data_IF_982647582712
#
_entry.id   IF_982647582712
#
_cell.length_a   1.000
_cell.length_b   1.000
_cell.length_c   1.000
_cell.angle_alpha   90.00
_cell.angle_beta   90.00
_cell.angle_gamma   90.00
#
_symmetry.space_group_name_H-M   'P 1'
#
loop_
_entity.id
_entity.type
_entity.pdbx_description
1 polymer ?
#
# COMPACT_ATOMS: atom_id res chain seq x y z
N UNK A 1 -19.04 15.76 -9.30
CA UNK A 1 -18.09 14.56 -9.84
C UNK A 1 -19.13 13.86 -10.40
N UNK A 2 -18.55 14.25 -11.87
CA UNK A 2 -18.82 13.07 -13.06
C UNK A 2 -18.57 11.60 -12.95
N UNK A 3 -19.14 11.31 -12.91
CA UNK A 3 -18.61 9.01 -13.27
C UNK A 3 -19.07 9.27 -14.71
N UNK A 4 -18.12 9.31 -15.11
CA UNK A 4 -17.19 8.53 -16.53
C UNK A 4 -17.40 7.23 -16.20
N UNK A 5 -18.10 6.32 -16.83
CA UNK A 5 -18.62 5.20 -16.16
C UNK A 5 -17.44 4.42 -16.45
N UNK A 6 -16.15 4.55 -16.90
CA UNK A 6 -15.17 3.93 -17.26
C UNK A 6 -14.06 3.93 -16.79
N UNK A 7 -13.57 5.08 -15.78
CA UNK A 7 -12.85 4.78 -15.18
C UNK A 7 -12.85 5.33 -13.56
N UNK A 8 -11.65 5.07 -12.74
CA UNK A 8 -11.67 5.62 -11.61
C UNK A 8 -10.50 7.09 -11.29
N UNK A 9 -10.94 7.86 -10.86
CA UNK A 9 -10.28 8.90 -10.45
C UNK A 9 -9.13 9.15 -9.42
N UNK A 10 -7.95 9.08 -9.39
CA UNK A 10 -7.35 8.22 -8.00
C UNK A 10 -6.72 9.48 -7.67
N UNK A 11 -6.29 10.12 -5.97
CA UNK A 11 -5.35 10.40 -5.85
C UNK A 11 -4.22 9.95 -5.50
N UNK A 12 -3.04 10.20 -5.81
CA UNK A 12 -1.72 9.41 -5.88
C UNK A 12 -0.21 10.54 -5.43
N UNK A 13 -0.98 11.40 -4.67
CA UNK A 13 -0.12 12.89 -4.49
C UNK A 13 0.72 13.15 -4.99
N UNK A 14 0.32 13.48 -6.20
CA UNK A 14 1.39 14.08 -7.59
C UNK A 14 0.65 15.35 -7.97
N UNK A 15 1.22 16.48 -8.65
CA UNK A 15 0.41 17.79 -8.87
C UNK A 15 -1.37 17.50 -9.95
N UNK A 16 -1.24 16.06 -10.88
CA UNK A 16 -2.58 16.17 -11.35
C UNK A 16 -2.80 14.31 -10.56
N UNK A 17 -4.24 13.92 -10.55
CA UNK A 17 -4.81 13.26 -9.88
C UNK A 17 -4.26 11.81 -11.18
N UNK A 18 -4.59 10.78 -10.85
CA UNK A 18 -4.19 9.68 -11.70
C UNK A 18 -5.90 8.75 -12.17
N UNK A 19 -5.45 8.21 -13.31
CA UNK A 19 -6.77 7.50 -13.65
C UNK A 19 -6.53 6.00 -13.79
N UNK A 20 -7.32 5.03 -13.27
CA UNK A 20 -7.63 3.57 -13.19
C UNK A 20 -8.96 3.46 -13.83
N UNK A 21 -8.71 2.48 -15.19
CA UNK A 21 -9.48 2.28 -16.19
C UNK A 21 -10.14 1.09 -15.60
N UNK A 22 -11.23 0.75 -15.32
CA UNK A 22 -12.28 -0.15 -14.30
C UNK A 22 -12.35 -1.27 -14.94
N UNK A 23 -11.29 -1.32 -16.16
CA UNK A 23 -11.04 -2.65 -16.64
C UNK A 23 -9.18 -3.05 -16.17
N UNK A 24 -8.31 -2.33 -15.76
CA UNK A 24 -7.07 -2.75 -15.47
C UNK A 24 -6.90 -3.38 -14.14
N UNK A 25 -7.56 -4.12 -14.43
CA UNK A 25 -7.92 -5.98 -12.67
C UNK A 25 -7.72 -6.98 -13.49
N UNK A 26 -6.84 -7.30 -12.70
CA UNK A 26 -6.23 -8.73 -12.93
C UNK A 26 -7.95 -9.64 -13.59
N UNK A 27 -7.85 -9.91 -14.55
CA UNK A 27 -9.59 -10.63 -15.31
C UNK A 27 -10.59 -10.02 -15.29
N UNK A 28 -10.35 -8.37 -14.87
CA UNK A 28 -11.87 -7.66 -14.83
C UNK A 28 -12.63 -7.93 -16.63
N UNK A 29 -13.99 -7.74 -16.21
CA UNK A 29 -14.46 -7.52 -17.76
C UNK A 29 -15.67 -6.86 -18.05
N UNK A 30 -16.01 -6.05 -18.63
CA UNK A 30 -17.52 -5.68 -18.37
C UNK A 30 -18.33 -5.94 -17.26
N UNK A 31 -18.89 -7.51 -17.46
CA UNK A 31 -19.82 -8.17 -16.37
C UNK A 31 -19.18 -8.10 -14.84
N UNK A 32 -18.18 -8.43 -15.12
CA UNK A 32 -17.23 -8.33 -13.69
C UNK A 32 -16.63 -7.91 -13.34
N UNK A 33 -16.11 -6.42 -12.79
CA UNK A 33 -15.33 -5.58 -12.52
C UNK A 33 -15.43 -5.11 -11.26
N UNK A 34 -14.15 -4.43 -10.78
CA UNK A 34 -14.42 -4.07 -8.91
C UNK A 34 -15.68 -2.93 -8.97
N UNK A 35 -16.24 -2.62 -8.36
CA UNK A 35 -16.86 -1.57 -7.84
C UNK A 35 -16.66 -0.49 -6.77
N UNK A 36 -15.44 0.06 -6.76
CA UNK A 36 -14.37 0.62 -5.46
C UNK A 36 -15.76 2.32 -5.82
N UNK A 37 -15.74 2.12 -4.10
CA UNK A 37 -16.56 3.88 -3.78
C UNK A 37 -15.58 4.51 -3.18
N UNK A 38 -16.00 6.03 -3.52
CA UNK A 38 -15.33 7.26 -3.07
C UNK A 38 -14.75 6.70 -1.33
N UNK A 39 -13.57 7.37 -1.55
CA UNK A 39 -12.84 7.41 -0.43
C UNK A 39 -12.11 5.28 -0.24
N UNK A 40 -12.39 4.69 -1.13
CA UNK A 40 -11.66 3.26 -0.92
C UNK A 40 -10.18 3.69 -1.65
N UNK A 41 -9.23 2.86 -0.81
CA UNK A 41 -7.45 2.53 -1.09
C UNK A 41 -7.42 1.71 -2.02
N UNK A 42 -6.70 2.20 -2.69
CA UNK A 42 -6.02 0.76 -4.16
C UNK A 42 -4.75 0.93 -4.20
N UNK A 43 -4.15 -0.57 -4.30
CA UNK A 43 -2.82 -0.79 -4.20
C UNK A 43 -2.76 -1.07 -5.66
N UNK A 44 -1.97 -0.25 -6.55
CA UNK A 44 -1.97 -0.31 -7.97
C UNK A 44 -0.50 0.20 -8.89
N UNK A 45 0.23 0.03 -9.78
CA UNK A 45 1.17 0.10 -10.31
C UNK A 45 0.89 1.19 -11.18
N UNK A 46 1.76 2.69 -11.51
CA UNK A 46 1.95 3.02 -13.18
C UNK A 46 2.02 1.93 -14.02
N UNK A 47 1.04 2.26 -15.06
CA UNK A 47 1.63 1.68 -16.27
C UNK A 47 1.81 2.70 -17.19
N UNK A 48 1.69 3.53 -17.15
CA UNK A 48 1.82 4.58 -18.01
C UNK A 48 2.09 6.07 -17.77
N UNK A 49 3.00 6.96 -17.89
CA UNK A 49 3.33 8.29 -17.32
C UNK A 49 4.12 9.19 -18.38
N UNK A 50 3.24 10.45 -18.59
CA UNK A 50 3.95 11.17 -19.28
C UNK A 50 3.88 12.66 -18.81
N UNK A 51 4.99 13.62 -19.32
CA UNK A 51 5.25 14.77 -18.79
C UNK A 51 3.77 16.10 -19.38
N UNK A 52 3.52 15.53 -20.31
CA UNK A 52 1.75 16.03 -21.11
C UNK A 52 0.92 15.53 -20.79
N UNK A 53 0.91 14.15 -20.19
CA UNK A 53 -0.08 13.30 -20.03
C UNK A 53 -0.59 12.97 -18.69
N UNK A 54 -2.05 12.78 -18.43
CA UNK A 54 -2.49 11.90 -17.35
C UNK A 54 -2.11 10.67 -16.73
N UNK A 55 -1.19 10.45 -15.48
CA UNK A 55 -0.86 9.14 -15.33
C UNK A 55 -1.53 8.31 -15.16
N UNK A 56 -1.66 6.79 -16.13
CA UNK A 56 -2.59 5.81 -16.05
C UNK A 56 -2.18 4.78 -15.10
N UNK A 57 -3.18 4.36 -14.06
CA UNK A 57 -2.50 3.36 -13.01
C UNK A 57 -3.15 1.59 -14.07
N UNK A 58 -2.73 0.70 -13.59
CA UNK A 58 -3.02 -0.39 -13.62
C UNK A 58 -2.84 -1.36 -11.99
N UNK A 59 -4.22 -2.31 -11.74
CA UNK A 59 -4.28 -3.49 -11.18
C UNK A 59 -3.73 -4.81 -11.74
N UNK A 60 -3.66 -5.13 -12.86
CA UNK A 60 -3.21 -5.97 -13.48
C UNK A 60 -1.15 -6.43 -13.43
N UNK A 61 -1.39 -7.39 -12.43
CA UNK A 61 -0.20 -7.71 -12.56
C UNK A 61 -0.23 -9.16 -13.54
N UNK A 62 1.09 -8.82 -14.23
CA UNK A 62 1.14 -9.72 -15.50
C UNK A 62 1.92 -11.46 -14.90
N UNK A 63 2.53 -11.28 -13.74
CA UNK A 63 3.23 -12.41 -13.05
C UNK A 63 1.54 -13.40 -12.98
N UNK A 64 0.93 -12.80 -12.37
CA UNK A 64 -0.73 -13.74 -12.03
C UNK A 64 -1.51 -13.64 -13.23
N UNK A 65 -1.68 -14.59 -12.79
CA UNK A 65 -3.24 -15.09 -13.67
C UNK A 65 -4.58 -15.60 -13.11
N UNK A 66 -4.57 -14.92 -11.25
CA UNK A 66 -5.52 -15.00 -10.62
C UNK A 66 -6.54 -14.07 -10.95
N UNK A 67 -7.79 -14.36 -10.99
CA UNK A 67 -8.41 -13.22 -10.84
C UNK A 67 -8.46 -12.20 -9.62
N UNK A 68 -8.95 -10.90 -9.86
CA UNK A 68 -8.60 -9.69 -8.94
C UNK A 68 -9.57 -10.17 -7.71
N UNK A 69 -10.75 -10.95 -7.90
CA UNK A 69 -11.60 -10.68 -6.47
C UNK A 69 -11.44 -12.48 -5.64
N UNK A 70 -10.27 -13.44 -6.11
CA UNK A 70 -9.93 -14.21 -5.23
C UNK A 70 -9.14 -14.09 -3.90
N UNK A 71 -8.65 -12.56 -3.73
CA UNK A 71 -8.39 -12.21 -2.52
C UNK A 71 -6.80 -12.99 -3.07
N UNK A 72 -6.16 -13.28 -3.76
CA UNK A 72 -4.91 -14.12 -3.70
C UNK A 72 -3.68 -13.14 -4.88
N UNK A 73 -4.42 -11.89 -5.02
CA UNK A 73 -3.82 -10.90 -6.19
C UNK A 73 -3.24 -10.03 -4.82
N UNK A 74 -2.02 -9.14 -5.22
CA UNK A 74 -1.49 -8.02 -4.39
C UNK A 74 -2.21 -6.65 -4.69
N UNK A 75 -2.44 -6.29 -5.60
CA UNK A 75 -2.97 -4.99 -6.57
C UNK A 75 -4.50 -5.29 -6.73
N UNK A 76 -5.28 -4.26 -6.02
CA UNK A 76 -6.65 -4.08 -5.73
C UNK A 76 -7.06 -2.88 -5.08
N UNK A 77 -8.16 -3.19 -4.36
CA UNK A 77 -8.73 -2.72 -3.10
C UNK A 77 -8.31 -2.79 -2.23
N UNK A 78 -8.09 -2.11 -1.05
CA UNK A 78 -6.94 -2.16 0.62
C UNK A 78 -8.37 -1.82 1.05
N UNK A 79 -8.91 -3.39 2.45
CA UNK A 79 -9.81 -2.95 3.05
C UNK A 79 -9.51 -3.35 4.22
N UNK A 80 -10.02 -2.42 5.71
CA UNK A 80 -9.75 -3.31 6.97
C UNK A 80 -8.37 -2.72 7.60
N UNK A 81 -7.70 -1.42 7.13
CA UNK A 81 -6.61 -1.37 7.26
C UNK A 81 -6.18 0.17 7.43
N UNK A 82 -5.20 0.52 8.12
CA UNK A 82 -4.84 2.25 8.40
C UNK A 82 -4.08 2.75 7.27
N UNK A 83 -4.23 4.03 6.86
CA UNK A 83 -3.49 4.37 5.84
C UNK A 83 -2.60 5.69 6.73
N UNK A 84 -1.15 5.78 6.13
CA UNK A 84 -0.34 7.03 6.98
C UNK A 84 0.62 7.55 6.21
N UNK A 85 1.07 8.14 6.13
CA UNK A 85 2.34 9.10 5.52
C UNK A 85 3.66 8.84 5.96
N UNK A 86 4.63 8.75 4.89
CA UNK A 86 5.80 8.64 4.99
C UNK A 86 6.80 9.40 4.06
N UNK A 87 8.20 9.67 4.55
CA UNK A 87 8.69 10.34 3.45
C UNK A 87 9.09 9.67 2.79
N UNK A 88 9.34 9.99 1.17
CA UNK A 88 9.63 9.23 0.08
C UNK A 88 10.40 8.83 0.23
N UNK A 89 11.95 8.95 0.64
CA UNK A 89 12.94 7.99 1.20
C UNK A 89 12.83 6.97 2.27
N UNK A 90 11.89 7.21 2.56
CA UNK A 90 11.12 6.11 3.87
C UNK A 90 10.73 5.19 2.63
N UNK A 91 9.54 5.88 2.18
CA UNK A 91 8.81 4.75 0.97
C UNK A 91 9.51 3.91 0.37
N UNK A 92 10.81 4.15 -0.47
CA UNK A 92 11.50 3.47 -1.52
C UNK A 92 12.43 2.24 0.06
N UNK A 93 12.68 2.81 1.05
CA UNK A 93 13.22 1.76 1.86
C UNK A 93 11.68 0.85 2.31
N UNK A 94 10.79 1.25 2.10
CA UNK A 94 9.92 -0.08 2.76
C UNK A 94 9.72 -0.74 1.68
N UNK A 95 9.62 -0.80 0.43
CA UNK A 95 9.51 -1.05 -1.00
C UNK A 95 10.45 -1.83 -1.37
N UNK A 96 11.68 -1.34 -0.64
CA UNK A 96 13.30 -2.51 -0.58
C UNK A 96 13.16 -3.78 -0.33
N UNK A 97 13.95 -4.57 -1.31
CA UNK A 97 13.59 -6.06 -0.84
C UNK A 97 14.40 -6.56 0.30
N UNK A 98 15.35 -5.67 0.58
CA UNK A 98 16.09 -6.15 1.66
C UNK A 98 15.69 -5.09 3.40
N UNK A 99 14.71 -4.79 3.21
CA UNK A 99 13.96 -3.43 4.53
C UNK A 99 14.38 -4.07 5.97
N UNK A 100 15.26 -4.10 6.71
CA UNK A 100 15.36 -4.66 7.66
C UNK A 100 14.72 -4.44 8.96
N UNK A 101 13.73 -3.45 9.10
CA UNK A 101 12.84 -2.70 9.38
C UNK A 101 11.65 -3.62 9.55
N UNK A 102 11.24 -4.00 8.44
CA UNK A 102 10.08 -5.03 8.09
C UNK A 102 10.67 -6.76 8.71
N UNK A 103 11.70 -6.86 8.30
CA UNK A 103 12.24 -8.16 8.59
C UNK A 103 12.09 -8.41 9.99
N UNK A 104 12.67 -7.32 10.74
CA UNK A 104 12.55 -7.50 12.54
C UNK A 104 11.08 -7.09 12.71
N UNK A 105 10.32 -6.41 12.63
CA UNK A 105 9.00 -6.54 12.98
C UNK A 105 8.59 -7.47 12.69
N UNK A 106 8.18 -7.90 11.66
CA UNK A 106 7.68 -9.40 11.38
C UNK A 106 8.05 -10.69 11.66
N UNK A 107 9.01 -10.97 12.45
CA UNK A 107 9.37 -11.51 13.46
C UNK A 107 8.60 -11.66 15.09
N UNK A 108 8.00 -10.82 15.63
CA UNK A 108 7.64 -10.94 16.67
C UNK A 108 6.00 -10.31 16.78
N UNK A 109 5.86 -10.10 14.99
CA UNK A 109 4.25 -8.95 15.65
C UNK A 109 3.57 -9.63 13.79
N UNK A 110 2.53 -9.99 13.80
CA UNK A 110 1.55 -10.45 12.51
C UNK A 110 0.83 -9.32 12.19
N UNK A 111 1.37 -9.15 10.90
CA UNK A 111 0.80 -7.69 10.08
C UNK A 111 0.87 -7.88 8.50
N UNK A 112 -0.11 -7.28 8.02
CA UNK A 112 0.16 -7.00 6.10
C UNK A 112 0.46 -5.46 6.25
N UNK A 113 1.27 -5.03 5.17
CA UNK A 113 1.69 -3.80 4.82
C UNK A 113 1.42 -3.76 3.27
N UNK A 114 1.26 -2.49 3.00
CA UNK A 114 1.50 -2.16 1.54
C UNK A 114 2.48 -0.88 1.34
N UNK A 115 3.23 -0.72 0.77
CA UNK A 115 3.89 0.69 0.65
C UNK A 115 3.94 1.51 -0.90
N UNK A 116 3.31 2.57 -1.38
CA UNK A 116 3.55 3.03 -1.92
C UNK A 116 4.71 3.85 -2.24
N UNK A 117 5.79 4.05 -3.53
CA UNK A 117 6.19 4.67 -3.66
C UNK A 117 6.20 6.44 -3.51
N UNK A 118 5.30 6.41 -3.68
CA UNK A 118 4.42 7.87 -3.51
C UNK A 118 4.13 8.44 -1.74
N UNK A 119 4.90 7.29 -0.75
CA UNK A 119 4.86 7.87 0.49
C UNK A 119 3.64 7.97 1.13
N UNK A 120 2.61 6.72 0.98
CA UNK A 120 1.54 6.33 1.41
C UNK A 120 1.46 5.26 1.36
N UNK A 121 1.15 4.66 2.93
CA UNK A 121 1.64 3.40 3.49
C UNK A 121 0.12 2.58 3.81
N UNK A 122 -0.42 1.65 3.60
CA UNK A 122 -1.23 0.61 4.43
C UNK A 122 -0.80 -0.18 5.64
N UNK A 123 -1.88 -0.20 6.24
CA UNK A 123 -1.56 -1.45 7.26
C UNK A 123 -2.23 -1.68 8.04
N UNK A 124 -2.24 -3.22 8.53
CA UNK A 124 -3.32 -3.75 8.94
C UNK A 124 -2.75 -4.85 9.81
N UNK A 125 -3.34 -4.97 11.26
CA UNK A 125 -2.49 -6.22 12.55
C UNK A 125 -3.65 -6.67 13.12
N UNK A 126 -3.97 -7.29 13.58
CA UNK A 126 -4.72 -8.16 14.36
C UNK A 126 -5.74 -7.27 15.52
N UNK A 127 -4.94 -6.35 16.12
CA UNK A 127 -5.22 -5.33 17.17
C UNK A 127 -5.28 -3.91 16.85
N UNK A 128 -6.05 -2.76 17.02
CA UNK A 128 -5.91 -1.38 16.87
C UNK A 128 -4.59 -0.92 17.41
N UNK A 129 -4.42 -2.00 18.50
CA UNK A 129 -3.06 -1.36 19.36
C UNK A 129 -1.47 -1.41 18.64
N UNK A 130 -1.66 -3.00 18.08
CA UNK A 130 -0.77 -2.91 17.75
C UNK A 130 -0.44 -2.17 15.91
N UNK A 131 -1.79 -2.00 15.41
CA UNK A 131 -1.57 -1.37 14.22
C UNK A 131 -1.59 0.19 14.97
N UNK A 132 -1.39 0.96 15.52
CA UNK A 132 -0.96 2.08 16.46
C UNK A 132 0.58 1.94 16.69
N UNK A 133 1.42 1.37 16.99
CA UNK A 133 2.45 1.02 17.63
C UNK A 133 3.34 0.59 16.47
N UNK A 134 2.61 -0.66 15.61
CA UNK A 134 3.43 -0.81 14.34
C UNK A 134 3.57 0.75 13.44
N UNK A 135 2.91 1.53 13.32
CA UNK A 135 2.70 2.73 12.79
C UNK A 135 3.99 3.72 13.01
N UNK A 136 3.60 3.34 14.44
CA UNK A 136 4.79 4.44 15.07
C UNK A 136 6.49 3.91 15.30
N UNK A 137 6.19 2.32 15.16
CA UNK A 137 7.87 2.38 14.38
C UNK A 137 8.30 1.90 13.48
N UNK A 138 7.47 2.06 12.71
CA UNK A 138 7.98 2.11 11.18
C UNK A 138 8.05 3.89 10.99
N UNK A 139 7.12 5.05 11.22
CA UNK A 139 7.59 6.26 11.07
C UNK A 139 9.12 6.54 11.65
N UNK A 140 9.26 6.36 13.12
CA UNK A 140 10.42 6.37 14.27
C UNK A 140 12.06 5.50 13.34
N UNK A 141 11.71 4.76 12.75
CA UNK A 141 12.95 3.75 12.29
C UNK A 141 13.58 4.56 11.18
N UNK A 142 12.87 5.43 10.62
CA UNK A 142 13.62 6.18 9.40
C UNK A 142 14.36 7.08 9.87
N UNK A 143 15.90 7.02 10.31
CA UNK A 143 16.87 7.97 10.77
C UNK A 143 17.60 7.22 12.08
N UNK A 144 17.01 5.76 11.82
CA UNK A 144 17.74 5.24 13.39
C UNK A 144 18.24 3.91 12.61
N UNK A 145 19.68 3.74 13.08
CA UNK A 145 20.57 2.58 12.83
C UNK A 145 19.86 1.44 13.23
N UNK A 146 20.65 -0.17 12.56
CA UNK A 146 19.87 -1.10 12.69
C UNK A 146 19.58 -1.45 14.57
N UNK A 147 21.11 -0.84 15.15
CA UNK A 147 21.09 -1.84 16.50
C UNK A 147 19.89 -0.87 17.37
N UNK A 148 19.61 0.94 16.76
CA UNK A 148 18.62 1.35 17.44
C UNK A 148 17.35 0.70 17.27
N UNK A 149 17.10 0.54 15.98
CA UNK A 149 15.84 -0.31 15.71
C UNK A 149 15.60 -1.66 16.49
N UNK A 150 16.65 -2.61 16.37
CA UNK A 150 16.49 -3.63 17.30
C UNK A 150 15.95 -2.98 19.03
N UNK A 151 16.89 -2.32 19.39
CA UNK A 151 16.72 -1.86 20.50
C UNK A 151 15.11 -1.19 21.16
N UNK A 152 14.47 -0.39 20.02
CA UNK A 152 13.20 0.29 19.86
C UNK A 152 12.27 -1.24 19.65
N UNK A 153 12.11 -2.12 18.67
CA UNK A 153 11.64 -3.11 18.95
C UNK A 153 11.44 -4.37 19.90
N UNK A 154 12.76 -4.66 20.80
CA UNK A 154 12.88 -5.30 21.47
C UNK A 154 11.80 -4.83 23.33
N UNK A 155 12.04 -3.10 22.95
CA UNK A 155 11.23 -2.54 24.18
C UNK A 155 9.43 -2.93 23.80
N UNK A 156 9.29 -2.63 22.00
CA UNK A 156 7.63 -3.26 21.87
C UNK A 156 7.26 -4.11 22.13
N UNK A 157 7.88 -5.03 22.06
CA UNK A 157 7.76 -6.79 22.56
C UNK A 157 7.57 -6.76 24.13
N UNK A 158 8.51 -6.34 25.34
CA UNK A 158 7.98 -6.27 26.48
C UNK A 158 7.00 -5.59 26.76
N UNK A 159 5.86 -4.69 25.90
CA UNK A 159 4.97 -3.85 26.50
C UNK A 159 3.88 -4.83 25.94
N UNK A 160 4.13 -5.90 24.99
CA UNK A 160 3.34 -7.02 25.16
C UNK A 160 3.16 -8.37 25.62
N UNK A 161 4.38 -8.37 25.75
CA UNK A 161 3.99 -10.16 27.06
C UNK A 161 3.59 -9.50 28.15
#
# INVERSE_FOLDING_TARGET
MSRNSEFYKVDIRSPSAAFLPCLSFNAATKRNRPQLEIGSLVYARVEEAHADLDTELTCIDPETKKCWNTGEVLLGELKNGLSFEVALSAAQRLVAVDCYVLDRLGKDFSYELCAGTNGRVWLVAPTARETVLLLQAIRRSFGMTNVQVEAMVGKMVQVFS
#
